data_IF_031212421107
#
_entry.id   IF_031212421107
#
_cell.length_a   1.000
_cell.length_b   1.000
_cell.length_c   1.000
_cell.angle_alpha   90.00
_cell.angle_beta   90.00
_cell.angle_gamma   90.00
#
_symmetry.space_group_name_H-M   'P 1'
#
loop_
_entity.id
_entity.type
_entity.pdbx_description
1 polymer ?
#
# COMPACT_ATOMS: atom_id res chain seq x y z
N UNK A 1 -30.11 -14.13 -7.13
CA UNK A 1 -29.81 -12.32 -7.56
C UNK A 1 -30.04 -12.31 -9.61
N UNK A 2 -31.36 -12.94 -9.75
CA UNK A 2 -31.82 -12.45 -11.19
C UNK A 2 -32.78 -11.31 -11.21
N UNK A 3 -32.58 -10.37 -9.88
CA UNK A 3 -32.94 -9.19 -10.42
C UNK A 3 -32.11 -7.97 -10.11
N UNK A 4 -31.14 -8.54 -9.50
CA UNK A 4 -30.18 -7.45 -8.92
C UNK A 4 -28.54 -8.42 -9.19
N UNK A 5 -28.22 -9.09 -10.47
CA UNK A 5 -27.09 -9.47 -10.47
C UNK A 5 -25.85 -8.61 -9.86
N UNK A 6 -24.58 -9.35 -9.42
CA UNK A 6 -23.46 -8.15 -9.15
C UNK A 6 -23.74 -8.02 -7.92
N UNK A 7 -24.70 -7.36 -7.33
CA UNK A 7 -24.96 -6.99 -6.42
C UNK A 7 -25.02 -7.53 -5.00
N UNK A 8 -24.48 -7.17 -3.85
CA UNK A 8 -24.11 -7.19 -2.38
C UNK A 8 -25.13 -6.82 -1.86
N UNK A 9 -25.40 -8.48 -1.15
CA UNK A 9 -27.01 -8.03 -0.68
C UNK A 9 -26.78 -7.39 0.85
N UNK A 10 -27.45 -6.54 1.20
CA UNK A 10 -27.62 -5.64 2.21
C UNK A 10 -28.67 -5.81 3.26
N UNK A 11 -28.38 -5.84 4.20
CA UNK A 11 -29.10 -6.07 5.70
C UNK A 11 -29.38 -5.04 6.17
N UNK A 12 -30.54 -3.96 5.81
CA UNK A 12 -30.78 -2.44 6.40
C UNK A 12 -31.09 -2.99 7.85
N UNK A 13 -31.84 -3.43 8.54
CA UNK A 13 -32.10 -3.46 9.93
C UNK A 13 -31.37 -3.69 10.89
N UNK A 14 -30.15 -3.90 10.47
CA UNK A 14 -29.11 -4.51 11.98
C UNK A 14 -28.04 -2.77 11.85
N UNK A 15 -27.72 -2.50 13.15
CA UNK A 15 -26.96 -1.20 13.22
C UNK A 15 -25.61 -1.03 12.32
N UNK A 16 -24.87 -0.61 12.13
CA UNK A 16 -23.78 -0.29 11.18
C UNK A 16 -22.33 -0.61 11.91
N UNK A 17 -22.50 -0.29 13.10
CA UNK A 17 -21.89 -0.65 14.62
C UNK A 17 -21.37 -1.96 14.41
N UNK A 18 -22.23 -2.87 14.37
CA UNK A 18 -22.02 -4.58 13.83
C UNK A 18 -21.89 -4.96 12.96
N UNK A 19 -21.34 -4.23 11.57
CA UNK A 19 -20.50 -4.26 10.53
C UNK A 19 -21.35 -5.80 10.07
N UNK A 20 -22.55 -6.29 10.15
CA UNK A 20 -23.22 -7.57 9.62
C UNK A 20 -23.26 -7.44 8.47
N UNK A 21 -23.11 -6.33 7.81
CA UNK A 21 -22.61 -6.12 5.96
C UNK A 21 -21.22 -6.28 5.57
N UNK A 22 -20.56 -6.09 6.32
CA UNK A 22 -18.92 -6.30 5.91
C UNK A 22 -18.56 -7.95 5.81
N UNK A 23 -19.10 -8.64 6.23
CA UNK A 23 -19.28 -9.90 5.89
C UNK A 23 -19.66 -10.37 4.85
N UNK A 24 -20.68 -9.81 3.81
CA UNK A 24 -20.86 -10.32 3.12
C UNK A 24 -19.81 -9.35 1.84
N UNK A 25 -19.32 -8.14 2.32
CA UNK A 25 -18.55 -7.80 1.33
C UNK A 25 -17.30 -8.14 1.24
N UNK A 26 -16.54 -8.75 2.58
CA UNK A 26 -15.43 -9.47 2.37
C UNK A 26 -15.50 -10.69 1.52
N UNK A 27 -16.36 -11.06 1.44
CA UNK A 27 -17.09 -12.62 0.71
C UNK A 27 -17.30 -12.31 -0.60
N UNK A 28 -17.69 -11.26 -1.14
CA UNK A 28 -18.43 -11.01 -2.66
C UNK A 28 -16.74 -11.14 -3.36
N UNK A 29 -17.12 -11.68 -4.94
CA UNK A 29 -16.29 -11.48 -5.33
C UNK A 29 -16.33 -11.90 -6.82
N UNK A 30 -15.89 -11.97 -7.33
CA UNK A 30 -15.71 -12.14 -8.86
C UNK A 30 -15.71 -13.47 -9.65
N UNK A 31 -14.87 -14.64 -8.82
CA UNK A 31 -15.39 -16.30 -8.84
C UNK A 31 -16.49 -16.53 -9.08
N UNK A 32 -17.63 -15.85 -8.04
CA UNK A 32 -18.85 -16.44 -7.95
C UNK A 32 -20.21 -15.43 -8.49
N UNK A 33 -19.76 -14.54 -8.68
CA UNK A 33 -20.56 -13.35 -9.68
C UNK A 33 -21.26 -12.36 -8.57
N UNK A 34 -20.73 -12.55 -7.09
CA UNK A 34 -21.45 -11.45 -5.96
C UNK A 34 -20.79 -10.46 -5.54
N UNK A 35 -19.41 -10.05 -6.32
CA UNK A 35 -18.90 -8.60 -6.17
C UNK A 35 -17.47 -8.42 -7.33
N UNK A 36 -16.78 -7.28 -7.07
CA UNK A 36 -15.85 -6.92 -8.06
C UNK A 36 -14.61 -7.33 -7.40
N UNK A 37 -14.34 -7.67 -6.54
CA UNK A 37 -13.01 -8.40 -6.07
C UNK A 37 -12.59 -9.52 -6.20
N UNK A 38 -11.01 -9.79 -6.73
CA UNK A 38 -10.28 -10.75 -7.49
C UNK A 38 -10.09 -11.83 -6.49
N UNK A 39 -10.28 -12.76 -6.54
CA UNK A 39 -9.85 -13.51 -5.63
C UNK A 39 -8.60 -13.96 -5.58
N UNK A 40 -8.32 -14.34 -6.92
CA UNK A 40 -6.91 -14.83 -7.79
C UNK A 40 -5.94 -13.48 -7.17
N UNK A 41 -6.26 -12.62 -7.92
CA UNK A 41 -5.29 -11.42 -6.93
C UNK A 41 -5.27 -11.50 -5.69
N UNK A 42 -5.99 -11.69 -4.38
CA UNK A 42 -5.75 -11.28 -3.63
C UNK A 42 -5.07 -13.08 -3.06
N UNK A 43 -5.13 -13.87 -3.68
CA UNK A 43 -4.22 -15.06 -3.35
C UNK A 43 -2.85 -14.98 -3.66
N UNK A 44 -2.63 -14.45 -4.94
CA UNK A 44 -1.32 -14.23 -5.71
C UNK A 44 -0.68 -12.91 -5.37
N UNK A 45 -1.20 -11.97 -4.27
CA UNK A 45 -0.81 -11.10 -3.53
C UNK A 45 -0.46 -11.57 -2.13
N UNK A 46 -1.30 -12.57 -1.61
CA UNK A 46 -1.19 -13.12 -0.43
C UNK A 46 0.75 -14.23 -0.67
N UNK A 47 0.77 -15.08 -1.39
CA UNK A 47 1.89 -15.56 -1.47
C UNK A 47 3.07 -14.79 -2.20
N UNK A 48 3.08 -13.88 -2.71
CA UNK A 48 3.72 -13.34 -3.55
C UNK A 48 3.90 -13.57 -5.20
N UNK A 49 3.50 -14.27 -5.33
CA UNK A 49 3.27 -14.90 -6.60
C UNK A 49 3.09 -14.15 -7.78
N UNK A 50 2.08 -12.59 -7.30
CA UNK A 50 1.90 -12.11 -8.34
C UNK A 50 2.96 -10.82 -9.18
N UNK A 51 4.09 -11.25 -8.40
CA UNK A 51 5.59 -10.69 -8.62
C UNK A 51 6.49 -11.63 -8.92
N UNK A 52 5.59 -12.74 -9.58
CA UNK A 52 6.58 -13.51 -10.57
C UNK A 52 6.97 -13.28 -11.97
N UNK A 53 8.25 -13.43 -12.37
CA UNK A 53 8.88 -12.67 -13.26
C UNK A 53 9.21 -11.18 -13.17
N UNK A 54 8.91 -10.44 -12.08
CA UNK A 54 9.20 -8.96 -11.91
C UNK A 54 9.98 -9.00 -10.75
N UNK A 55 11.79 -9.38 -11.59
CA UNK A 55 12.73 -8.69 -10.89
C UNK A 55 12.70 -7.36 -10.35
N UNK A 56 12.48 -6.82 -9.30
CA UNK A 56 11.90 -5.57 -8.74
C UNK A 56 13.40 -4.78 -8.40
N UNK A 57 14.41 -5.21 -8.45
CA UNK A 57 15.28 -4.57 -8.24
C UNK A 57 16.44 -4.04 -9.70
N UNK A 58 16.18 -4.80 -10.49
CA UNK A 58 16.20 -4.59 -11.44
C UNK A 58 15.14 -3.33 -12.61
N UNK A 59 13.62 -3.52 -12.20
CA UNK A 59 13.15 -2.31 -12.37
C UNK A 59 13.66 -1.27 -11.65
N UNK A 60 13.89 -0.99 -10.26
CA UNK A 60 14.11 0.37 -9.83
C UNK A 60 15.36 0.72 -10.41
N UNK A 61 16.68 0.17 -10.78
CA UNK A 61 17.75 0.06 -11.33
C UNK A 61 17.56 1.26 -12.48
N UNK A 62 16.69 0.61 -13.38
CA UNK A 62 16.18 1.16 -14.72
C UNK A 62 14.75 2.20 -14.51
N UNK A 63 15.19 2.83 -13.95
CA UNK A 63 14.33 4.45 -13.39
C UNK A 63 15.09 5.59 -13.75
N UNK A 64 15.02 6.08 -14.44
CA UNK A 64 15.90 7.29 -15.09
C UNK A 64 15.39 8.65 -14.59
N UNK A 65 14.37 8.63 -14.63
CA UNK A 65 13.55 10.08 -14.34
C UNK A 65 13.95 10.39 -12.36
N UNK A 66 14.06 12.05 -12.24
CA UNK A 66 14.15 12.40 -10.71
C UNK A 66 12.92 11.37 -10.35
N UNK A 67 13.64 10.72 -8.94
CA UNK A 67 12.47 10.60 -7.61
C UNK A 67 12.24 11.10 -6.31
N UNK A 68 11.53 11.09 -5.71
CA UNK A 68 11.46 11.13 -4.14
C UNK A 68 11.23 10.02 -3.44
N UNK A 69 11.47 9.29 -2.58
CA UNK A 69 10.90 8.08 -1.56
C UNK A 69 10.72 9.17 -0.53
N UNK A 70 9.25 8.64 0.04
CA UNK A 70 8.93 9.05 0.97
C UNK A 70 8.86 7.99 2.00
N UNK A 71 9.38 7.98 2.87
CA UNK A 71 9.82 6.46 3.82
C UNK A 71 9.28 7.44 5.55
N UNK A 72 8.53 6.45 5.82
CA UNK A 72 7.52 6.53 7.47
C UNK A 72 8.60 5.81 8.70
N UNK A 73 8.71 6.82 9.58
CA UNK A 73 9.52 6.44 10.67
C UNK A 73 9.10 4.52 11.58
N UNK A 74 9.62 4.11 11.85
CA UNK A 74 8.79 3.17 12.68
C UNK A 74 7.36 3.14 13.54
N UNK A 75 6.15 2.67 13.64
CA UNK A 75 5.53 3.11 15.20
C UNK A 75 5.50 3.19 16.55
N UNK A 76 5.39 4.79 16.79
CA UNK A 76 5.96 4.89 17.99
C UNK A 76 6.15 3.97 19.24
N UNK A 77 4.68 2.74 19.35
CA UNK A 77 4.81 2.20 19.94
C UNK A 77 5.52 0.64 19.64
N UNK A 78 6.49 0.71 18.77
CA UNK A 78 6.96 -0.61 18.25
C UNK A 78 8.70 -0.23 18.47
N UNK A 79 9.70 -1.07 19.13
CA UNK A 79 11.14 -0.82 19.03
C UNK A 79 11.78 -1.00 17.50
N UNK A 80 10.46 -1.59 16.27
CA UNK A 80 11.05 -1.83 15.04
C UNK A 80 10.09 -1.75 14.06
N UNK A 81 10.28 -2.03 13.09
CA UNK A 81 9.12 -1.95 11.79
C UNK A 81 8.21 -3.17 11.77
N UNK A 82 8.70 -4.23 12.62
CA UNK A 82 7.92 -5.75 13.15
C UNK A 82 7.12 -5.77 14.51
N UNK A 83 5.96 -6.46 14.45
CA UNK A 83 5.22 -7.03 15.01
C UNK A 83 6.12 -8.10 15.65
N UNK A 84 5.44 -8.93 16.98
CA UNK A 84 5.62 -9.55 17.35
C UNK A 84 5.69 -11.10 16.94
N UNK A 85 5.15 -11.30 15.78
CA UNK A 85 5.05 -12.58 14.97
C UNK A 85 6.20 -12.31 13.67
N UNK A 86 6.87 -11.08 13.65
CA UNK A 86 8.18 -11.12 12.44
C UNK A 86 7.14 -10.32 11.58
N UNK A 87 5.60 -9.69 11.39
CA UNK A 87 4.98 -8.79 9.96
C UNK A 87 5.38 -7.62 10.35
N UNK A 88 6.01 -7.34 9.25
CA UNK A 88 6.28 -5.94 8.84
C UNK A 88 5.41 -4.67 8.50
N UNK A 89 5.36 -3.39 9.67
CA UNK A 89 3.99 -3.12 10.30
C UNK A 89 4.32 -1.83 9.25
N UNK A 90 5.16 -1.79 8.30
CA UNK A 90 5.18 -0.66 7.44
C UNK A 90 5.07 -1.37 5.98
N UNK A 91 5.29 -0.41 5.03
CA UNK A 91 5.44 -0.68 3.60
C UNK A 91 7.48 -1.16 3.08
N UNK A 92 7.91 -0.17 4.10
CA UNK A 92 9.54 -1.07 4.28
C UNK A 92 9.77 -0.47 5.20
N UNK A 93 11.22 -1.18 5.52
CA UNK A 93 11.76 -1.08 7.03
C UNK A 93 13.08 -0.29 6.34
N UNK A 94 13.84 0.40 7.57
CA UNK A 94 14.94 1.21 7.19
C UNK A 94 16.03 0.79 6.63
N UNK A 95 15.86 -0.35 6.74
CA UNK A 95 17.21 -1.31 5.67
C UNK A 95 16.65 -1.23 4.07
N UNK A 96 15.38 -1.67 3.79
CA UNK A 96 14.68 -1.72 2.70
C UNK A 96 14.99 -0.18 1.71
N UNK A 97 14.31 0.50 2.91
CA UNK A 97 14.02 2.12 2.51
C UNK A 97 15.47 2.59 1.54
N UNK A 98 16.69 2.57 2.49
CA UNK A 98 18.18 2.82 1.81
C UNK A 98 18.53 1.59 0.59
N UNK A 99 17.89 0.53 1.04
CA UNK A 99 18.96 -0.66 -0.49
C UNK A 99 17.90 0.43 -1.78
N UNK A 100 16.15 0.72 -1.46
CA UNK A 100 15.45 1.24 -2.95
C UNK A 100 16.28 2.65 -3.18
N UNK A 101 16.75 3.56 -2.31
CA UNK A 101 17.16 4.71 -1.99
C UNK A 101 18.66 4.79 -3.48
N UNK A 102 19.33 3.31 -2.74
CA UNK A 102 20.76 3.29 -4.09
C UNK A 102 20.19 2.71 -5.00
N UNK A 103 18.90 2.41 -5.50
CA UNK A 103 19.36 0.85 -7.08
C UNK A 103 18.54 2.31 -7.53
N UNK A 104 17.24 3.61 -6.92
CA UNK A 104 17.07 4.56 -8.09
C UNK A 104 18.62 5.81 -8.21
N UNK A 105 18.51 5.51 -9.36
CA UNK A 105 19.63 6.27 -9.67
C UNK A 105 19.69 8.20 -9.64
N UNK A 106 18.57 8.55 -9.50
CA UNK A 106 18.32 10.33 -9.19
C UNK A 106 17.36 10.53 -7.82
N UNK A 107 17.30 9.67 -6.97
CA UNK A 107 16.60 9.70 -6.16
C UNK A 107 17.02 10.76 -5.04
N UNK A 108 16.07 11.16 -4.22
CA UNK A 108 16.15 11.77 -3.09
C UNK A 108 15.00 10.93 -2.10
N UNK A 109 15.39 10.58 -0.94
CA UNK A 109 14.90 10.08 0.15
C UNK A 109 14.66 10.40 1.05
N UNK A 110 13.59 11.18 1.47
CA UNK A 110 12.71 11.81 3.10
C UNK A 110 12.31 10.71 3.87
N UNK A 111 13.52 10.44 5.16
CA UNK A 111 13.28 9.47 5.63
C UNK A 111 12.87 9.65 6.90
N UNK A 112 12.41 8.27 7.79
CA UNK A 112 12.05 8.41 9.38
C UNK A 112 11.17 9.89 9.64
N UNK A 113 10.06 9.87 8.21
CA UNK A 113 8.66 10.62 8.61
C UNK A 113 7.74 10.34 9.67
N UNK A 114 7.91 11.32 10.51
CA UNK A 114 6.73 10.40 12.13
C UNK A 114 5.02 10.88 11.26
N UNK A 115 4.89 9.92 11.29
CA UNK A 115 3.27 9.41 10.16
C UNK A 115 3.05 7.82 10.15
N UNK A 116 2.16 7.58 9.93
CA UNK A 116 1.30 6.04 9.90
C UNK A 116 1.77 6.02 8.66
N UNK A 117 0.46 4.95 7.63
CA UNK A 117 0.84 4.52 6.05
C UNK A 117 0.68 5.76 5.39
N UNK A 118 -0.42 6.77 5.20
CA UNK A 118 -0.95 7.45 4.63
C UNK A 118 -0.28 8.75 4.92
N UNK A 119 1.07 8.69 4.57
CA UNK A 119 1.84 10.35 5.03
C UNK A 119 1.27 11.36 4.14
N UNK A 120 0.53 11.33 2.89
CA UNK A 120 0.04 12.60 1.75
C UNK A 120 -1.20 13.37 2.79
N UNK A 121 -1.89 12.30 4.14
CA UNK A 121 -2.90 12.85 4.81
C UNK A 121 -2.59 13.41 6.01
N UNK A 122 -1.53 12.44 6.38
CA UNK A 122 -0.86 12.92 8.09
C UNK A 122 -0.39 13.94 7.65
N UNK A 123 0.94 14.01 6.82
CA UNK A 123 1.71 15.09 6.76
C UNK A 123 1.76 15.58 5.11
N UNK A 124 0.73 16.47 5.23
CA UNK A 124 0.23 17.28 3.43
C UNK A 124 1.51 17.77 3.25
N UNK A 125 1.97 18.72 4.33
CA UNK A 125 3.06 19.89 4.07
C UNK A 125 3.95 18.77 3.24
N UNK A 126 4.55 18.19 4.21
CA UNK A 126 6.04 17.27 3.65
C UNK A 126 5.10 16.56 2.43
N UNK A 127 4.56 16.10 2.32
CA UNK A 127 4.00 15.84 1.09
C UNK A 127 3.87 17.36 -0.16
N UNK A 128 3.32 17.63 0.18
CA UNK A 128 3.56 19.10 -0.99
C UNK A 128 4.47 19.92 -1.19
N UNK A 129 5.12 19.77 -0.14
CA UNK A 129 7.06 20.13 -0.83
C UNK A 129 7.61 19.50 -1.72
N UNK A 130 7.69 17.92 -1.14
CA UNK A 130 7.91 16.71 -2.01
C UNK A 130 7.65 16.91 -3.69
N UNK A 131 6.36 17.01 -4.11
CA UNK A 131 5.73 17.59 -5.24
C UNK A 131 6.29 18.49 -6.25
N UNK A 132 6.40 19.42 -5.03
CA UNK A 132 7.35 21.03 -5.62
C UNK A 132 8.92 20.93 -5.85
N UNK A 133 9.49 20.05 -4.83
CA UNK A 133 10.77 19.90 -5.32
C UNK A 133 10.93 18.87 -6.17
N UNK A 134 10.16 17.57 -6.47
CA UNK A 134 10.26 16.94 -7.69
C UNK A 134 10.13 17.60 -9.11
N UNK A 135 9.17 18.55 -9.13
CA UNK A 135 9.19 19.45 -10.53
C UNK A 135 9.70 20.39 -10.59
N UNK A 136 11.15 20.60 -9.30
CA UNK A 136 11.98 21.55 -9.92
C UNK A 136 13.13 20.53 -10.53
N UNK A 137 13.18 19.31 -9.86
CA UNK A 137 14.13 18.20 -10.73
C UNK A 137 13.75 17.67 -11.75
N UNK A 138 12.73 17.77 -12.10
CA UNK A 138 12.36 17.79 -13.81
C UNK A 138 12.62 18.63 -14.62
N UNK A 139 12.68 19.89 -14.87
CA UNK A 139 13.61 20.83 -15.14
C UNK A 139 14.51 20.95 -15.82
#
# INVERSE_FOLDING_TARGET
>A
MKNHPGKIPRIWYYPPELQVNLIYDLTANLQDETGDYDLRFGTLFYDFSWFKGFEQEEILKKVQCPSILLHVARPLNQKNYYDKNGILLSAMDDKDAKRVDKLLLNNHLIDNIKSGHDIHAEKPEIFIRAIDDLQKRCK
#
